data_IF_536109027710
#
_entry.id   IF_536109027710
#
_cell.length_a   1.000
_cell.length_b   1.000
_cell.length_c   1.000
_cell.angle_alpha   90.00
_cell.angle_beta   90.00
_cell.angle_gamma   90.00
#
_symmetry.space_group_name_H-M   'P 1'
#
loop_
_entity.id
_entity.type
_entity.pdbx_description
1 polymer ?
#
# COMPACT_ATOMS: atom_id res chain seq x y z
N UNK A 1 12.10 -25.98 1.86
CA UNK A 1 12.42 -25.03 1.00
C UNK A 1 12.38 -23.84 0.96
N UNK A 2 10.50 -23.22 1.34
CA UNK A 2 10.58 -21.95 0.95
C UNK A 2 11.26 -21.46 2.66
N UNK A 3 10.74 -22.25 3.84
CA UNK A 3 11.70 -21.83 4.96
C UNK A 3 13.09 -21.64 5.23
N UNK A 4 13.56 -22.25 4.47
CA UNK A 4 15.18 -21.88 3.98
C UNK A 4 15.20 -21.05 3.37
N UNK A 5 14.77 -20.60 2.10
CA UNK A 5 14.99 -19.30 1.65
C UNK A 5 14.72 -17.53 2.52
N UNK A 6 13.41 -18.00 3.38
CA UNK A 6 13.36 -17.02 3.78
C UNK A 6 14.20 -16.41 5.05
N UNK A 7 14.77 -17.00 5.11
CA UNK A 7 16.32 -17.20 6.21
C UNK A 7 17.44 -16.94 5.40
N UNK A 8 17.80 -17.34 4.59
CA UNK A 8 18.95 -16.71 3.72
C UNK A 8 18.58 -15.12 3.24
N UNK A 9 17.45 -15.11 2.86
CA UNK A 9 17.07 -14.11 2.13
C UNK A 9 17.40 -12.64 3.00
N UNK A 10 17.18 -12.93 4.83
CA UNK A 10 17.10 -12.02 5.62
C UNK A 10 18.76 -11.65 6.12
N UNK A 11 19.64 -12.69 6.17
CA UNK A 11 21.19 -12.74 6.68
C UNK A 11 21.99 -11.85 5.08
N UNK A 12 21.65 -11.79 4.18
CA UNK A 12 22.11 -11.08 3.06
C UNK A 12 20.87 -9.55 2.82
N UNK A 13 21.72 -8.59 3.72
CA UNK A 13 21.11 -7.12 2.94
C UNK A 13 21.25 -7.00 1.42
N UNK A 14 19.98 -7.04 0.98
CA UNK A 14 20.35 -6.65 -0.53
C UNK A 14 20.62 -5.33 -0.54
N UNK A 15 22.22 -4.88 -0.33
CA UNK A 15 23.14 -3.96 -0.22
C UNK A 15 23.42 -4.46 -2.11
N UNK A 16 23.55 -3.23 -2.65
CA UNK A 16 24.08 -2.55 -3.82
C UNK A 16 23.64 -3.81 -4.92
N UNK A 17 22.41 -4.56 -5.28
CA UNK A 17 22.22 -5.25 -6.20
C UNK A 17 21.60 -4.20 -7.65
N UNK A 18 22.16 -3.87 -8.26
CA UNK A 18 22.45 -3.12 -9.84
C UNK A 18 20.68 -3.19 -9.88
N UNK A 19 20.03 -1.70 -10.23
CA UNK A 19 18.24 -1.82 -10.23
C UNK A 19 17.96 -2.36 -11.36
N UNK A 20 18.29 -2.78 -12.71
CA UNK A 20 18.18 -3.94 -13.03
C UNK A 20 18.17 -5.51 -12.88
N UNK A 21 18.97 -5.94 -11.86
CA UNK A 21 18.48 -7.52 -11.35
C UNK A 21 16.72 -6.80 -10.00
N UNK A 22 16.73 -5.98 -9.84
CA UNK A 22 15.70 -5.93 -8.56
C UNK A 22 14.32 -6.00 -9.84
N UNK A 23 14.32 -5.16 -11.50
CA UNK A 23 13.92 -4.75 -12.27
C UNK A 23 13.36 -6.11 -12.46
N UNK A 24 14.09 -7.20 -13.07
CA UNK A 24 13.75 -8.27 -13.87
C UNK A 24 12.76 -9.25 -12.66
N UNK A 25 13.59 -9.35 -11.66
CA UNK A 25 12.37 -9.43 -10.43
C UNK A 25 11.01 -9.47 -10.83
N UNK A 26 11.11 -8.22 -10.11
CA UNK A 26 9.67 -7.75 -10.36
C UNK A 26 8.85 -7.75 -11.46
N UNK A 27 9.17 -7.75 -12.85
CA UNK A 27 8.79 -8.39 -14.08
C UNK A 27 8.47 -9.54 -13.94
N UNK A 28 9.23 -10.66 -13.69
CA UNK A 28 8.89 -12.34 -13.94
C UNK A 28 7.65 -12.41 -12.68
N UNK A 29 7.74 -12.13 -11.12
CA UNK A 29 7.13 -11.88 -10.51
C UNK A 29 5.36 -11.52 -11.12
N UNK A 30 5.33 -10.41 -11.43
CA UNK A 30 4.08 -9.57 -11.96
C UNK A 30 3.40 -10.33 -13.29
N UNK A 31 4.65 -10.99 -14.06
CA UNK A 31 4.13 -12.02 -15.09
C UNK A 31 3.53 -13.70 -14.61
N UNK A 32 4.01 -13.89 -13.53
CA UNK A 32 3.59 -15.16 -13.04
C UNK A 32 2.34 -15.06 -12.25
N UNK A 33 2.07 -13.67 -11.48
CA UNK A 33 0.84 -13.43 -11.20
C UNK A 33 -0.08 -13.65 -12.13
N UNK A 34 0.19 -12.92 -12.72
CA UNK A 34 -0.69 -12.43 -14.55
C UNK A 34 -1.17 -13.54 -15.16
N UNK A 35 -0.02 -14.64 -15.43
CA UNK A 35 -0.47 -16.25 -15.84
C UNK A 35 -1.30 -17.18 -15.44
N UNK A 36 -1.89 -16.43 -14.25
CA UNK A 36 -2.61 -17.22 -13.24
C UNK A 36 -4.08 -16.41 -13.31
N UNK A 37 -4.22 -15.71 -14.18
CA UNK A 37 -5.96 -15.10 -14.72
C UNK A 37 -6.47 -15.76 -15.73
N UNK A 38 -7.04 -16.78 -15.12
CA UNK A 38 -8.39 -17.98 -16.37
C UNK A 38 -9.54 -17.05 -16.17
N UNK A 39 -10.51 -17.73 -17.26
CA UNK A 39 -12.07 -17.14 -17.96
C UNK A 39 -12.82 -17.63 -16.66
N UNK A 40 -12.41 -18.42 -15.33
CA UNK A 40 -13.08 -18.88 -14.43
C UNK A 40 -12.86 -17.43 -13.75
N UNK A 41 -11.76 -16.93 -13.17
CA UNK A 41 -11.11 -15.33 -12.21
C UNK A 41 -12.22 -14.44 -12.69
N UNK A 42 -12.30 -14.28 -14.24
CA UNK A 42 -12.86 -13.32 -14.68
C UNK A 42 -14.74 -13.39 -14.53
N UNK A 43 -15.12 -14.47 -14.68
CA UNK A 43 -16.50 -14.50 -13.98
C UNK A 43 -16.74 -14.22 -12.61
N UNK A 44 -15.96 -14.73 -11.59
CA UNK A 44 -15.99 -14.37 -10.35
C UNK A 44 -15.82 -12.82 -9.79
N UNK A 45 -14.96 -12.26 -10.81
CA UNK A 45 -14.40 -10.93 -10.44
C UNK A 45 -15.69 -9.95 -10.64
N UNK A 46 -17.07 -10.29 -11.76
CA UNK A 46 -18.04 -9.55 -11.69
C UNK A 46 -18.60 -9.42 -10.19
N UNK A 47 -18.87 -10.72 -9.71
CA UNK A 47 -19.37 -11.04 -8.54
C UNK A 47 -18.71 -9.89 -7.35
N UNK A 48 -16.94 -10.45 -7.43
CA UNK A 48 -16.71 -9.11 -6.08
C UNK A 48 -16.57 -7.79 -6.78
N UNK A 49 -16.44 -7.25 -7.92
CA UNK A 49 -16.67 -5.68 -8.02
C UNK A 49 -17.64 -4.99 -7.28
N UNK A 50 -19.04 -5.63 -7.40
CA UNK A 50 -19.73 -4.49 -6.31
C UNK A 50 -19.00 -4.13 -5.15
N UNK A 51 -18.95 -5.45 -3.68
CA UNK A 51 -17.91 -5.06 -2.92
C UNK A 51 -16.70 -4.48 -2.78
N UNK A 52 -16.02 -4.48 -4.05
CA UNK A 52 -14.49 -3.83 -3.73
C UNK A 52 -14.93 -2.47 -4.23
N UNK A 53 -16.49 -2.17 -5.04
CA UNK A 53 -16.49 -0.84 -5.43
C UNK A 53 -16.48 0.02 -4.38
N UNK A 54 -17.75 -0.81 -3.34
CA UNK A 54 -18.21 -0.52 -1.87
C UNK A 54 -17.27 0.32 -0.92
N UNK A 55 -15.94 -1.17 -0.84
CA UNK A 55 -14.84 -0.41 -0.28
C UNK A 55 -14.01 0.76 -0.99
N UNK A 56 -13.79 0.50 -2.02
CA UNK A 56 -12.78 1.65 -2.31
C UNK A 56 -13.43 3.20 -2.30
N UNK A 57 -15.14 3.13 -2.23
CA UNK A 57 -16.09 4.22 -1.86
C UNK A 57 -15.55 4.82 -0.57
N UNK A 58 -15.65 4.06 0.11
CA UNK A 58 -15.35 3.84 1.65
C UNK A 58 -13.88 4.66 1.95
N UNK A 59 -13.10 4.15 1.33
CA UNK A 59 -11.80 4.45 1.56
C UNK A 59 -11.36 5.45 1.29
N UNK A 60 -12.13 6.28 -0.24
CA UNK A 60 -12.03 7.57 -0.30
C UNK A 60 -12.90 8.46 0.74
N UNK A 61 -13.90 8.18 0.96
CA UNK A 61 -14.98 8.97 1.57
C UNK A 61 -14.33 9.24 3.01
N UNK A 62 -13.56 8.44 3.59
CA UNK A 62 -13.12 7.93 4.67
C UNK A 62 -11.89 9.30 4.71
N UNK A 63 -11.00 9.17 4.11
CA UNK A 63 -9.61 9.98 3.31
C UNK A 63 -9.85 10.88 3.49
N UNK A 64 -10.79 11.53 2.55
CA UNK A 64 -11.94 12.80 2.39
C UNK A 64 -11.88 13.71 3.70
N UNK A 65 -12.91 12.67 4.65
CA UNK A 65 -13.48 12.75 6.29
C UNK A 65 -12.25 13.36 6.90
N UNK A 66 -11.39 12.72 6.95
CA UNK A 66 -10.05 12.55 7.75
C UNK A 66 -9.03 13.83 7.20
N UNK A 67 -9.00 13.87 6.43
CA UNK A 67 -8.00 15.54 5.92
C UNK A 67 -9.21 16.58 5.91
N UNK A 68 -10.16 16.72 5.75
CA UNK A 68 -10.97 18.13 5.88
C UNK A 68 -10.52 18.09 7.61
N UNK A 69 -11.06 17.01 8.11
CA UNK A 69 -11.00 16.97 9.53
C UNK A 69 -9.86 17.24 10.35
N UNK A 70 -8.21 16.87 9.96
CA UNK A 70 -7.50 16.82 10.42
C UNK A 70 -6.52 18.64 9.88
N UNK A 71 -7.22 19.37 9.13
CA UNK A 71 -7.44 20.29 8.64
C UNK A 71 -8.12 21.38 9.92
N UNK A 72 -9.03 21.18 9.98
CA UNK A 72 -9.90 21.56 11.62
C UNK A 72 -9.29 21.50 12.83
N UNK A 73 -8.35 20.53 12.83
CA UNK A 73 -7.99 20.66 14.00
C UNK A 73 -6.47 20.51 14.66
N UNK A 74 -6.24 21.09 12.99
CA UNK A 74 -4.21 21.01 13.02
C UNK A 74 -4.47 22.46 11.93
N UNK A 75 -3.27 23.52 12.45
CA UNK A 75 -3.54 24.86 11.48
C UNK A 75 -2.33 24.51 10.21
N UNK A 76 -2.50 23.24 9.90
CA UNK A 76 -1.78 22.44 8.49
C UNK A 76 -2.83 23.12 7.48
N UNK A 77 -2.26 23.35 5.98
CA UNK A 77 -2.79 23.76 4.49
C UNK A 77 -3.72 22.83 4.24
N UNK A 78 -5.18 22.64 3.74
CA UNK A 78 -5.79 22.24 3.16
C UNK A 78 -5.25 20.77 2.42
N UNK A 79 -3.88 21.68 1.50
CA UNK A 79 -3.67 20.72 0.51
C UNK A 79 -2.47 19.64 1.25
N UNK A 80 -2.00 19.97 2.22
CA UNK A 80 -1.41 18.67 3.07
C UNK A 80 -2.29 17.96 4.09
N UNK A 81 -3.10 18.55 4.15
CA UNK A 81 -4.00 17.35 5.53
C UNK A 81 -4.55 16.31 4.38
N UNK A 82 -5.49 16.63 3.42
CA UNK A 82 -5.54 16.06 1.93
C UNK A 82 -5.11 14.97 1.55
N UNK A 83 -3.71 15.22 1.53
CA UNK A 83 -2.71 14.54 0.67
C UNK A 83 -2.38 13.55 1.24
N UNK A 84 -2.18 13.79 3.06
CA UNK A 84 -1.68 13.20 4.30
C UNK A 84 -2.37 11.85 4.48
N UNK A 85 -3.74 12.11 4.21
CA UNK A 85 -5.20 11.42 4.26
C UNK A 85 -5.60 10.48 3.33
N UNK A 86 -5.15 10.78 1.77
CA UNK A 86 -5.70 10.18 1.04
C UNK A 86 -4.83 8.60 0.96
N UNK A 87 -5.43 7.51 0.74
CA UNK A 87 -4.51 6.00 0.48
C UNK A 87 -3.81 6.27 -0.67
N UNK A 88 -2.86 6.29 -1.22
CA UNK A 88 -1.68 6.66 -2.14
C UNK A 88 -0.37 5.60 -1.86
N UNK A 89 0.30 6.54 -3.27
CA UNK A 89 1.85 5.88 -3.34
C UNK A 89 2.65 6.97 -2.09
N UNK A 90 2.99 6.68 -1.22
CA UNK A 90 3.98 8.02 -0.73
C UNK A 90 4.31 8.88 -1.47
N UNK A 91 5.57 8.06 -2.64
CA UNK A 91 6.41 8.86 -3.07
C UNK A 91 5.97 9.85 -4.35
N UNK A 92 4.06 9.22 -4.70
CA UNK A 92 3.90 10.15 -5.69
C UNK A 92 2.83 11.04 -4.69
N UNK A 93 2.31 11.26 -3.64
CA UNK A 93 1.68 11.96 -3.13
C UNK A 93 2.95 13.21 -2.52
N UNK A 94 3.76 12.23 -1.98
CA UNK A 94 5.18 13.93 -1.94
C UNK A 94 5.04 14.66 -2.98
N UNK A 95 5.18 14.37 -3.88
CA UNK A 95 5.99 15.01 -5.08
C UNK A 95 4.51 16.29 -5.89
N UNK A 96 3.22 15.28 -5.54
CA UNK A 96 2.34 16.41 -5.79
C UNK A 96 1.82 17.46 -4.78
N UNK A 97 2.65 17.00 -3.55
CA UNK A 97 2.33 17.99 -2.34
C UNK A 97 3.47 19.32 -2.92
N UNK A 98 4.80 18.63 -3.02
CA UNK A 98 5.59 19.56 -3.49
C UNK A 98 5.12 20.71 -4.78
N UNK A 99 4.37 19.99 -5.85
CA UNK A 99 3.90 20.46 -6.83
C UNK A 99 2.96 21.76 -6.61
N UNK A 100 2.06 21.57 -5.23
CA UNK A 100 0.87 22.28 -4.80
C UNK A 100 1.47 23.52 -3.73
N UNK A 101 2.54 23.20 -3.19
CA UNK A 101 3.22 24.25 -2.43
C UNK A 101 2.79 23.89 -0.72
N UNK A 102 2.45 22.63 -0.71
CA UNK A 102 1.89 21.94 0.32
C UNK A 102 3.49 21.36 1.01
N UNK A 103 3.19 21.22 2.68
CA UNK A 103 4.22 20.29 3.57
C UNK A 103 4.68 19.22 3.12
N UNK A 104 5.68 18.85 1.75
CA UNK A 104 5.83 17.43 1.73
C UNK A 104 6.57 16.54 3.05
N UNK A 105 7.49 17.19 3.72
CA UNK A 105 7.60 16.73 4.96
C UNK A 105 7.07 16.07 5.70
N UNK A 106 5.56 16.68 6.12
CA UNK A 106 4.51 16.10 6.87
C UNK A 106 3.56 14.90 5.91
N UNK A 107 3.56 15.45 4.36
CA UNK A 107 2.65 14.38 4.42
C UNK A 107 3.32 13.04 4.04
N UNK A 108 4.87 12.82 3.95
CA UNK A 108 6.09 11.91 3.63
C UNK A 108 5.87 11.30 5.06
N UNK A 109 5.76 12.06 5.92
CA UNK A 109 6.09 11.45 7.47
C UNK A 109 4.80 10.74 8.38
N UNK A 110 3.72 10.96 7.61
CA UNK A 110 2.21 10.22 7.88
C UNK A 110 2.41 9.15 6.97
N UNK A 111 2.91 9.23 5.70
CA UNK A 111 2.57 7.65 4.40
C UNK A 111 3.99 6.79 5.18
N UNK A 112 5.01 6.92 5.95
CA UNK A 112 6.08 6.52 6.88
C UNK A 112 5.81 5.97 8.19
N UNK A 113 5.15 6.88 8.58
CA UNK A 113 4.14 6.49 9.83
C UNK A 113 3.05 4.95 9.69
N UNK A 114 2.25 5.18 8.28
CA UNK A 114 1.55 4.10 8.19
C UNK A 114 2.03 3.39 7.70
N UNK A 115 3.11 3.07 6.89
CA UNK A 115 4.14 2.16 6.42
C UNK A 115 4.44 1.28 7.73
N UNK A 116 5.28 1.48 8.62
CA UNK A 116 5.82 1.19 10.18
C UNK A 116 4.29 0.53 10.91
N UNK A 117 3.16 0.52 10.74
CA UNK A 117 2.20 0.21 11.39
C UNK A 117 1.75 -0.85 10.92
N UNK A 118 1.80 -0.54 9.62
CA UNK A 118 1.38 -1.71 8.44
C UNK A 118 2.13 -2.70 8.80
N UNK A 119 4.01 -2.54 8.99
CA UNK A 119 4.42 -3.43 8.78
C UNK A 119 4.58 -4.33 10.08
N UNK A 120 4.13 -3.81 11.27
CA UNK A 120 4.27 -3.76 12.70
C UNK A 120 2.64 -4.93 13.11
N UNK A 121 1.52 -4.02 12.08
CA UNK A 121 0.33 -4.95 12.50
C UNK A 121 -0.53 -6.09 11.73
N UNK A 122 0.39 -6.26 10.31
CA UNK A 122 0.16 -6.79 9.79
C UNK A 122 0.42 -8.65 10.07
N UNK A 123 1.95 -9.00 10.48
CA UNK A 123 1.90 -9.67 11.09
C UNK A 123 1.12 -10.85 12.16
N UNK A 124 0.71 -9.75 13.22
CA UNK A 124 -0.26 -10.19 14.28
C UNK A 124 -1.53 -10.60 13.60
N UNK A 125 -2.02 -9.46 13.15
CA UNK A 125 -3.29 -9.60 12.10
C UNK A 125 -3.63 -11.00 11.60
N UNK A 126 -2.17 -11.29 10.71
CA UNK A 126 -2.50 -12.99 10.00
C UNK A 126 -2.29 -13.84 10.69
N UNK A 127 -2.04 -13.58 11.86
CA UNK A 127 -2.16 -14.71 13.11
C UNK A 127 -3.34 -15.22 13.51
N UNK A 128 -4.28 -14.22 13.59
CA UNK A 128 -5.58 -14.12 13.97
C UNK A 128 -6.51 -14.66 13.23
N UNK A 129 -6.29 -15.14 11.98
CA UNK A 129 -6.93 -15.48 11.05
C UNK A 129 -7.51 -17.16 11.33
N UNK A 130 -8.47 -17.59 11.71
CA UNK A 130 -8.47 -19.06 12.07
C UNK A 130 -8.09 -19.32 10.43
N UNK A 131 -6.92 -20.64 10.49
CA UNK A 131 -6.58 -21.23 9.33
C UNK A 131 -7.76 -22.39 9.03
N UNK A 132 -8.84 -21.37 7.54
CA UNK A 132 -9.36 -21.87 7.05
C UNK A 132 -8.53 -23.30 6.21
N UNK A 133 -8.96 -24.75 7.02
CA UNK A 133 -8.12 -25.53 6.70
C UNK A 133 -8.96 -26.03 4.81
N UNK A 134 -7.48 -26.21 4.15
CA UNK A 134 -7.49 -26.96 3.36
C UNK A 134 -8.73 -26.86 1.70
#
# INVERSE_FOLDING_TARGET
>A
MVISGSIHLFIYPFGDTDGIVKLIAIVFLSVSIGSKITLETILLLRKVILPAGCIIITLVTLGLVLGVLLHKLTAIDLNTALLSSVPGGAASLTAIADELGADMRIVGSLHLYRLILLAVLTPPCFLVQPQETA
#
